data_IF_992614889698
#
_entry.id   IF_992614889698
#
_cell.length_a   1.000
_cell.length_b   1.000
_cell.length_c   1.000
_cell.angle_alpha   90.00
_cell.angle_beta   90.00
_cell.angle_gamma   90.00
#
_symmetry.space_group_name_H-M   'P 1'
#
loop_
_entity.id
_entity.type
_entity.pdbx_description
1 polymer ?
#
# COMPACT_ATOMS: atom_id res chain seq x y z
N UNK A 1 6.35 4.50 -17.99
CA UNK A 1 6.34 3.88 -16.89
C UNK A 1 6.58 2.57 -16.17
N UNK A 2 7.25 2.01 -15.92
CA UNK A 2 7.29 0.70 -15.35
C UNK A 2 6.58 0.98 -14.21
N UNK A 3 5.56 0.13 -13.78
CA UNK A 3 5.48 -0.01 -12.08
C UNK A 3 6.25 -0.01 -10.99
N UNK A 4 6.56 0.63 -10.38
CA UNK A 4 7.89 0.29 -9.11
C UNK A 4 6.97 0.07 -7.67
N UNK A 5 7.46 0.24 -6.63
CA UNK A 5 7.13 -0.66 -5.27
C UNK A 5 8.23 -0.39 -4.58
N UNK A 6 8.16 0.67 -3.28
CA UNK A 6 9.38 1.25 -2.71
C UNK A 6 8.96 0.94 -1.46
N UNK A 7 9.69 -0.03 -0.88
CA UNK A 7 9.69 -0.10 1.02
C UNK A 7 10.67 0.71 1.97
N UNK A 8 10.45 1.74 2.82
CA UNK A 8 11.65 2.54 3.93
C UNK A 8 11.12 2.13 5.18
N UNK A 9 11.85 2.01 6.06
CA UNK A 9 11.96 2.13 7.29
C UNK A 9 11.36 3.18 7.72
N UNK A 10 10.71 3.65 9.27
CA UNK A 10 10.69 4.42 9.89
C UNK A 10 11.49 4.71 10.86
N UNK A 11 12.19 3.77 11.62
CA UNK A 11 12.64 3.20 12.91
C UNK A 11 13.18 4.69 13.34
N UNK A 12 14.70 5.37 12.38
CA UNK A 12 15.13 5.82 12.33
C UNK A 12 14.43 7.38 12.28
N UNK A 13 13.50 7.76 11.80
CA UNK A 13 12.51 9.07 11.80
C UNK A 13 12.47 9.71 13.12
N UNK A 14 12.50 10.98 13.42
CA UNK A 14 12.41 11.69 14.18
C UNK A 14 10.73 11.57 14.30
N UNK A 15 10.13 12.17 15.58
CA UNK A 15 9.06 12.74 15.64
C UNK A 15 8.98 14.24 15.18
N UNK A 16 8.25 14.52 14.33
CA UNK A 16 8.56 16.02 14.00
C UNK A 16 7.81 16.74 14.49
N UNK A 17 7.24 17.02 15.94
CA UNK A 17 7.15 17.02 16.90
C UNK A 17 8.06 17.60 17.84
N UNK A 18 9.52 17.07 17.96
CA UNK A 18 10.52 16.96 18.82
C UNK A 18 11.85 17.62 17.92
N UNK A 19 11.64 16.97 16.52
CA UNK A 19 12.66 17.75 15.23
C UNK A 19 12.06 17.70 14.31
N UNK A 20 11.72 19.56 13.89
CA UNK A 20 10.55 19.50 13.03
C UNK A 20 11.75 19.50 11.56
N UNK A 21 12.95 19.02 11.37
CA UNK A 21 13.99 19.98 10.27
C UNK A 21 13.62 19.13 8.93
N UNK A 22 12.90 17.74 8.83
CA UNK A 22 12.20 16.81 7.69
C UNK A 22 10.84 17.87 7.52
N UNK A 23 10.15 18.39 8.53
CA UNK A 23 8.58 18.81 7.73
C UNK A 23 8.86 20.18 6.33
N UNK A 24 10.15 20.54 6.13
CA UNK A 24 9.50 21.22 4.48
C UNK A 24 9.69 20.47 3.76
N UNK A 25 9.98 19.51 4.27
CA UNK A 25 10.19 17.84 2.77
C UNK A 25 8.82 17.81 1.82
N UNK A 26 7.92 17.75 2.99
CA UNK A 26 6.81 17.23 2.53
C UNK A 26 5.76 18.25 2.18
N UNK A 27 4.80 17.88 1.91
CA UNK A 27 3.54 19.08 1.30
C UNK A 27 3.14 20.21 2.36
N UNK A 28 2.27 21.15 2.04
CA UNK A 28 1.92 22.17 3.10
C UNK A 28 0.40 21.36 3.32
N UNK A 29 -0.08 20.48 2.74
CA UNK A 29 -1.53 19.97 3.40
C UNK A 29 -1.14 18.26 4.21
N UNK A 30 -0.08 17.85 4.07
CA UNK A 30 0.75 17.09 4.79
C UNK A 30 1.15 17.24 6.16
N UNK A 31 1.89 18.43 6.51
CA UNK A 31 2.45 19.37 7.32
C UNK A 31 1.15 19.50 8.62
N UNK A 32 0.21 20.27 7.32
CA UNK A 32 -1.49 20.78 8.46
C UNK A 32 -1.71 19.11 9.17
N UNK A 33 -1.93 17.60 8.52
CA UNK A 33 -2.58 16.86 9.21
C UNK A 33 -1.15 15.83 9.60
N UNK A 34 0.04 16.01 9.54
CA UNK A 34 0.65 15.76 10.98
C UNK A 34 0.91 16.62 12.29
N UNK A 35 0.34 18.21 12.05
CA UNK A 35 0.00 18.90 12.96
C UNK A 35 -0.87 18.46 13.92
N UNK A 36 -2.27 18.09 13.40
CA UNK A 36 -3.47 17.51 14.25
C UNK A 36 -3.39 16.39 15.12
N UNK A 37 -2.01 15.37 14.29
CA UNK A 37 -2.11 13.81 14.96
C UNK A 37 -1.95 13.96 16.51
N UNK A 38 -1.96 13.36 17.29
CA UNK A 38 -1.40 13.28 18.64
C UNK A 38 -0.36 12.25 18.64
N UNK A 39 -0.36 11.01 18.62
CA UNK A 39 0.16 10.17 18.50
C UNK A 39 1.37 9.99 17.64
N UNK A 40 2.71 10.46 18.36
CA UNK A 40 4.24 10.34 18.02
C UNK A 40 4.40 8.84 16.62
N UNK A 41 3.66 7.74 16.77
CA UNK A 41 4.11 6.71 15.65
C UNK A 41 3.17 7.32 14.49
N UNK A 42 2.04 8.10 14.71
CA UNK A 42 0.78 8.55 13.89
C UNK A 42 1.64 9.68 12.78
N UNK A 43 2.55 10.72 13.81
CA UNK A 43 3.16 11.46 13.06
C UNK A 43 4.47 11.36 12.07
N UNK A 44 5.35 10.39 13.00
CA UNK A 44 5.99 9.46 12.17
C UNK A 44 5.97 8.71 11.13
N UNK A 45 4.76 7.93 10.81
CA UNK A 45 4.19 7.29 9.77
C UNK A 45 3.32 8.38 8.71
N UNK A 46 3.11 9.36 9.16
CA UNK A 46 2.59 10.31 7.84
C UNK A 46 3.77 11.01 7.19
N UNK A 47 4.17 11.27 8.30
CA UNK A 47 5.88 12.17 7.61
C UNK A 47 6.52 10.73 7.04
N UNK A 48 6.65 9.86 7.23
CA UNK A 48 7.56 9.01 6.13
C UNK A 48 6.78 8.48 5.07
N UNK A 49 5.52 8.17 4.80
CA UNK A 49 4.93 8.64 3.86
C UNK A 49 4.96 9.88 2.78
N UNK A 50 5.08 11.11 3.02
CA UNK A 50 5.53 11.93 2.54
C UNK A 50 6.73 12.04 1.90
N UNK A 51 7.71 12.24 2.84
CA UNK A 51 9.31 12.02 2.45
C UNK A 51 9.83 10.46 1.11
N UNK A 52 8.64 9.42 1.57
CA UNK A 52 8.67 8.42 0.76
C UNK A 52 7.88 8.62 -0.53
N UNK A 53 7.17 9.47 -0.91
CA UNK A 53 6.47 10.03 -2.29
C UNK A 53 7.81 10.67 -2.61
N UNK A 54 8.12 11.82 -1.64
CA UNK A 54 9.18 12.95 -2.81
C UNK A 54 10.38 11.93 -2.97
N UNK A 55 10.67 10.80 -2.11
CA UNK A 55 12.09 10.39 -2.42
C UNK A 55 11.66 9.14 -3.56
N UNK A 56 10.65 8.39 -4.01
CA UNK A 56 10.62 8.29 -4.89
C UNK A 56 9.94 8.72 -6.78
N UNK A 57 9.69 9.98 -6.31
CA UNK A 57 9.23 11.26 -7.27
C UNK A 57 10.82 11.83 -7.52
N UNK A 58 11.38 12.11 -7.07
CA UNK A 58 12.75 12.66 -7.12
C UNK A 58 13.65 11.33 -8.03
N UNK A 59 13.69 10.31 -7.52
CA UNK A 59 14.27 9.42 -8.17
C UNK A 59 14.03 9.01 -9.61
N UNK A 60 12.57 9.50 -9.92
CA UNK A 60 11.80 9.18 -11.17
C UNK A 60 12.49 10.44 -12.12
N UNK A 61 12.86 11.37 -11.42
CA UNK A 61 13.14 12.41 -12.19
C UNK A 61 11.95 13.81 -12.27
N UNK A 62 10.88 13.47 -11.33
CA UNK A 62 9.64 14.30 -10.91
C UNK A 62 9.37 15.12 -9.84
N UNK A 63 8.95 16.35 -9.65
CA UNK A 63 8.58 17.24 -8.96
C UNK A 63 7.64 16.72 -8.53
N UNK A 64 7.67 17.14 -7.01
CA UNK A 64 6.23 16.66 -6.37
C UNK A 64 4.98 17.81 -6.63
N UNK A 65 4.21 16.93 -7.40
CA UNK A 65 3.07 18.06 -7.66
C UNK A 65 1.93 17.86 -6.55
N UNK A 66 0.96 18.44 -7.01
CA UNK A 66 -0.21 19.63 -6.09
C UNK A 66 -1.07 18.18 -6.21
N UNK A 67 -1.34 17.57 -4.50
CA UNK A 67 -2.04 16.39 -4.86
C UNK A 67 -3.31 16.53 -4.23
N UNK A 68 -4.61 16.39 -5.03
CA UNK A 68 -5.95 16.27 -4.74
C UNK A 68 -5.80 14.72 -4.35
N UNK A 69 -7.29 14.65 -4.08
CA UNK A 69 -8.73 13.59 -3.39
C UNK A 69 -9.20 13.45 -3.84
N UNK A 70 -9.65 12.04 -4.36
CA UNK A 70 -10.85 11.33 -4.98
C UNK A 70 -12.34 11.52 -3.91
N UNK A 71 -13.28 10.96 -4.27
CA UNK A 71 -14.62 10.89 -3.29
C UNK A 71 -14.69 10.35 -2.24
N UNK A 72 -13.82 9.10 -2.26
CA UNK A 72 -13.18 7.91 -1.49
C UNK A 72 -11.94 7.93 -0.32
N UNK A 73 -11.51 9.24 -1.21
CA UNK A 73 -10.54 10.07 -0.48
C UNK A 73 -8.63 9.01 -0.87
N UNK A 74 -8.64 8.49 -2.02
CA UNK A 74 -7.99 8.53 -2.77
C UNK A 74 -6.56 9.36 -3.33
N UNK A 75 -5.88 9.55 -2.91
CA UNK A 75 -4.98 10.65 -2.93
C UNK A 75 -4.17 10.62 -4.87
N UNK A 76 -4.51 11.80 -5.58
CA UNK A 76 -4.22 11.73 -7.02
C UNK A 76 -3.04 13.02 -7.21
N UNK A 77 -2.04 13.55 -8.26
CA UNK A 77 -2.35 14.44 -8.85
C UNK A 77 -3.33 14.96 -10.22
N UNK A 78 -4.11 16.28 -9.72
CA UNK A 78 -5.01 16.34 -10.80
C UNK A 78 -4.50 16.95 -12.11
N UNK A 79 -3.26 17.01 -11.94
CA UNK A 79 -2.59 18.16 -13.81
C UNK A 79 -1.50 17.13 -14.24
N UNK A 80 -1.30 15.88 -13.65
CA UNK A 80 -0.75 14.46 -13.61
C UNK A 80 -1.25 13.17 -14.07
N UNK A 81 -2.45 12.86 -15.17
CA UNK A 81 -3.09 12.12 -15.11
C UNK A 81 -2.22 10.62 -15.70
N UNK A 82 -0.98 11.21 -16.08
CA UNK A 82 -0.40 9.83 -16.62
C UNK A 82 1.09 9.36 -15.46
N UNK A 83 0.70 10.10 -13.85
CA UNK A 83 1.46 9.70 -13.17
C UNK A 83 0.19 9.16 -11.90
N UNK A 84 0.62 7.97 -11.56
CA UNK A 84 -0.42 7.19 -10.26
C UNK A 84 0.77 7.14 -9.45
N UNK A 85 -0.17 6.82 -8.19
CA UNK A 85 0.37 6.93 -6.59
C UNK A 85 -0.22 5.92 -6.05
N UNK A 86 0.69 5.52 -4.93
CA UNK A 86 -0.39 4.61 -4.19
C UNK A 86 0.49 4.79 -2.54
N UNK A 87 0.24 5.00 -1.20
CA UNK A 87 0.46 4.74 -0.23
C UNK A 87 -0.14 3.96 1.08
N UNK A 88 0.99 2.89 1.35
CA UNK A 88 0.61 2.51 2.71
C UNK A 88 1.69 2.26 3.45
N UNK A 89 0.75 2.13 5.32
CA UNK A 89 1.76 2.25 6.26
C UNK A 89 0.94 1.16 7.38
N UNK A 90 2.55 0.65 7.82
CA UNK A 90 1.92 -0.75 8.90
C UNK A 90 3.59 -0.85 10.02
N UNK A 91 2.59 -0.22 11.07
CA UNK A 91 4.01 -0.16 12.35
C UNK A 91 4.92 0.72 12.07
N UNK A 92 6.27 0.43 11.40
CA UNK A 92 7.48 1.13 11.86
C UNK A 92 7.92 0.90 9.39
N UNK A 93 7.21 1.02 9.00
CA UNK A 93 7.42 0.32 7.64
C UNK A 93 6.35 1.46 6.82
N UNK A 94 6.87 2.27 5.58
CA UNK A 94 5.97 2.29 4.91
C UNK A 94 6.46 2.05 3.07
N UNK A 95 5.38 2.41 2.61
CA UNK A 95 4.90 1.82 0.80
C UNK A 95 4.66 2.58 0.13
N UNK A 96 5.27 3.05 -0.90
CA UNK A 96 5.07 3.61 -2.19
C UNK A 96 5.05 2.76 -3.60
N UNK A 97 3.86 2.59 -3.96
CA UNK A 97 3.70 2.52 -5.24
C UNK A 97 3.68 3.18 -6.46
N UNK A 98 4.67 3.70 -7.78
CA UNK A 98 4.76 4.91 -8.28
C UNK A 98 4.29 3.78 -9.98
N UNK A 99 3.22 4.68 -10.12
CA UNK A 99 3.20 3.75 -11.84
C UNK A 99 2.62 4.92 -13.01
N UNK A 100 2.38 4.64 -14.03
CA UNK A 100 1.80 5.44 -15.57
C UNK A 100 0.37 4.89 -15.88
N UNK A 101 0.20 3.80 -14.79
CA UNK A 101 -1.25 3.37 -14.73
C UNK A 101 -1.95 3.18 -13.19
N UNK A 102 -3.38 3.11 -13.60
CA UNK A 102 -3.98 2.83 -11.94
C UNK A 102 -3.53 2.00 -10.83
N UNK A 103 -2.97 2.25 -9.60
CA UNK A 103 -2.16 1.37 -8.72
C UNK A 103 -2.65 1.56 -7.47
N UNK A 104 -2.51 0.34 -6.39
CA UNK A 104 -2.91 0.63 -5.16
C UNK A 104 -1.42 -0.43 -4.50
N UNK A 105 -0.99 -0.07 -3.50
CA UNK A 105 -0.14 -1.21 -2.86
C UNK A 105 -0.51 -1.16 -1.15
N UNK A 106 -0.08 -1.68 -0.50
CA UNK A 106 -0.62 -2.57 1.06
C UNK A 106 0.54 -3.15 1.33
N UNK A 107 0.86 -2.88 2.79
CA UNK A 107 1.64 -2.94 4.08
C UNK A 107 1.33 -3.63 4.97
N UNK A 108 1.48 -4.45 5.68
CA UNK A 108 1.65 -5.11 6.88
C UNK A 108 2.64 -5.87 7.17
N UNK A 109 2.71 -5.99 8.68
CA UNK A 109 3.89 -6.72 9.05
C UNK A 109 3.45 -8.02 9.99
N UNK A 110 3.99 -9.06 9.36
CA UNK A 110 3.84 -9.90 9.46
C UNK A 110 3.65 -11.02 11.21
N UNK A 111 2.97 -11.24 11.45
CA UNK A 111 2.49 -11.65 13.17
C UNK A 111 1.11 -12.38 13.00
N UNK A 112 1.30 -12.45 14.23
CA UNK A 112 -0.79 -13.40 14.06
C UNK A 112 -1.69 -13.43 13.61
N UNK A 113 -2.35 -14.01 12.53
CA UNK A 113 -3.56 -13.77 12.20
C UNK A 113 -4.55 -13.59 13.05
N UNK A 114 -5.32 -12.66 12.58
CA UNK A 114 -7.04 -12.60 12.94
C UNK A 114 -8.12 -13.40 12.58
N UNK A 115 -8.06 -14.43 12.88
CA UNK A 115 -9.40 -15.37 11.62
C UNK A 115 -10.78 -15.14 11.86
N UNK A 116 -10.72 -13.47 12.99
CA UNK A 116 -12.08 -12.88 13.06
C UNK A 116 -12.38 -12.11 11.64
N UNK A 117 -11.02 -11.15 11.23
CA UNK A 117 -11.42 -10.43 10.57
C UNK A 117 -11.13 -11.28 9.31
N UNK A 118 -10.37 -12.51 8.82
CA UNK A 118 -11.28 -13.54 7.70
C UNK A 118 -11.93 -13.93 7.61
N UNK A 119 -12.81 -14.03 8.56
CA UNK A 119 -14.48 -14.63 8.50
C UNK A 119 -15.61 -13.46 8.32
N UNK A 120 -14.72 -12.21 8.28
CA UNK A 120 -15.69 -10.77 8.17
C UNK A 120 -15.38 -10.30 6.87
N UNK A 121 -14.19 -10.44 6.58
CA UNK A 121 -13.91 -10.07 5.01
C UNK A 121 -13.67 -10.26 3.88
N UNK A 122 -13.17 -11.67 4.49
CA UNK A 122 -12.88 -12.16 3.00
C UNK A 122 -13.54 -12.91 2.31
N UNK A 123 -13.65 -13.39 1.21
CA UNK A 123 -14.31 -14.14 0.46
C UNK A 123 -14.65 -15.42 0.63
N UNK A 124 -16.00 -16.20 0.52
CA UNK A 124 -16.18 -17.57 1.34
C UNK A 124 -14.99 -18.83 1.14
N UNK A 125 -14.65 -18.54 -0.79
CA UNK A 125 -13.97 -19.25 -1.33
C UNK A 125 -12.34 -19.29 -0.84
N UNK A 126 -11.32 -18.11 -0.42
CA UNK A 126 -10.65 -17.73 0.60
C UNK A 126 -10.54 -18.16 1.55
N UNK A 127 -11.66 -17.56 2.85
CA UNK A 127 -11.61 -18.42 4.01
C UNK A 127 -11.84 -20.11 4.19
N UNK A 128 -12.15 -21.08 2.98
CA UNK A 128 -11.74 -22.15 2.55
C UNK A 128 -10.55 -22.74 1.99
N UNK A 129 -9.98 -21.89 1.59
CA UNK A 129 -8.72 -22.00 1.29
C UNK A 129 -7.38 -21.80 2.52
N UNK A 130 -7.85 -20.80 2.98
CA UNK A 130 -7.05 -20.40 4.75
C UNK A 130 -7.08 -21.56 5.58
N UNK A 131 -7.94 -22.09 5.76
CA UNK A 131 -8.62 -23.29 6.55
C UNK A 131 -7.76 -24.42 6.50
N UNK A 132 -7.69 -25.00 4.84
CA UNK A 132 -7.39 -25.88 4.29
C UNK A 132 -5.68 -25.94 4.56
N UNK A 133 -4.76 -25.11 4.79
CA UNK A 133 -3.30 -24.43 5.00
C UNK A 133 -2.74 -25.25 6.21
N UNK A 134 -1.74 -25.80 5.96
CA UNK A 134 -1.01 -26.24 7.45
C UNK A 134 -1.00 -24.88 8.14
N UNK A 135 -0.70 -24.78 9.86
CA UNK A 135 -0.89 -23.56 10.08
C UNK A 135 0.73 -22.81 10.06
N UNK A 136 1.50 -23.47 9.96
CA UNK A 136 2.83 -23.00 10.02
C UNK A 136 2.77 -21.52 8.44
N UNK A 137 1.64 -21.83 7.74
CA UNK A 137 1.20 -21.26 6.50
C UNK A 137 0.33 -20.21 6.45
N UNK A 138 -0.37 -20.29 7.49
CA UNK A 138 -1.94 -19.67 7.82
C UNK A 138 -1.43 -18.08 8.05
N UNK A 139 -0.58 -17.50 8.42
CA UNK A 139 0.00 -16.15 8.88
C UNK A 139 0.47 -15.47 8.09
N UNK A 140 0.69 -16.04 7.24
CA UNK A 140 1.82 -15.62 5.41
C UNK A 140 0.44 -15.18 4.56
N UNK A 141 -0.42 -16.77 4.63
CA UNK A 141 -1.33 -16.83 3.48
C UNK A 141 -2.33 -15.70 4.01
N UNK A 142 -3.35 -14.98 5.29
CA UNK A 142 -3.73 -14.74 5.79
C UNK A 142 -3.25 -13.08 5.32
N UNK A 143 -1.77 -12.50 5.87
CA UNK A 143 -1.51 -11.46 5.44
C UNK A 143 -1.30 -10.96 3.76
N UNK A 144 -1.21 -11.79 3.42
CA UNK A 144 -0.69 -12.10 1.45
C UNK A 144 -2.42 -11.70 1.10
N UNK A 145 -3.53 -12.07 1.83
CA UNK A 145 -5.00 -11.93 0.77
C UNK A 145 -4.88 -10.41 1.52
N UNK A 146 -4.96 -10.18 2.84
CA UNK A 146 -5.31 -9.15 2.96
C UNK A 146 -4.54 -7.65 2.59
N UNK A 147 -3.21 -8.00 1.94
CA UNK A 147 -2.66 -6.16 1.39
C UNK A 147 -2.89 -6.32 0.01
N UNK A 148 -3.06 -7.41 -0.21
CA UNK A 148 -3.48 -7.86 -2.35
C UNK A 148 -5.18 -7.32 -2.04
N UNK A 149 -6.09 -7.61 -1.35
CA UNK A 149 -7.47 -7.20 -0.92
C UNK A 149 -7.48 -5.47 -0.96
N UNK A 150 -6.73 -5.35 0.40
CA UNK A 150 -6.42 -3.64 0.55
C UNK A 150 -5.88 -2.40 -1.31
N UNK A 151 -4.56 -3.40 -1.29
CA UNK A 151 -4.37 -3.18 -2.70
C UNK A 151 -5.50 -2.77 -3.93
N UNK A 152 -5.92 -3.96 -4.15
CA UNK A 152 -7.43 -3.47 -5.25
C UNK A 152 -8.21 -2.59 -4.61
N UNK A 153 -8.68 -2.51 -3.75
CA UNK A 153 -9.58 -1.27 -3.51
C UNK A 153 -9.05 0.26 -3.68
N UNK A 154 -7.68 0.10 -2.98
CA UNK A 154 -7.02 1.49 -3.36
C UNK A 154 -6.41 1.75 -4.87
N UNK A 155 -6.06 0.53 -5.75
CA UNK A 155 -6.28 0.84 -7.28
C UNK A 155 -6.82 1.47 -7.59
N UNK A 156 -8.49 0.55 -7.78
CA UNK A 156 -9.70 1.41 -7.94
C UNK A 156 -10.00 2.17 -6.97
N UNK A 157 -9.85 2.85 -6.06
CA UNK A 157 -10.74 4.12 -5.45
C UNK A 157 -11.58 3.81 -4.89
N UNK A 158 -12.25 2.65 -5.01
CA UNK A 158 -13.87 2.40 -4.04
C UNK A 158 -13.60 2.39 -2.77
N UNK A 159 -12.46 2.17 -1.75
CA UNK A 159 -12.37 2.44 -0.67
C UNK A 159 -12.87 1.68 -0.01
N UNK A 160 -13.12 1.30 1.26
CA UNK A 160 -13.70 0.16 2.04
C UNK A 160 -15.24 0.27 2.20
N UNK A 161 -16.06 0.91 1.22
CA UNK A 161 -16.99 1.01 0.58
C UNK A 161 -17.62 -0.30 -0.44
N UNK A 162 -16.18 -0.48 -1.41
CA UNK A 162 -15.99 -1.27 -2.12
C UNK A 162 -16.12 -2.95 -1.30
N UNK A 163 -16.29 -3.28 -0.10
CA UNK A 163 -16.55 -4.48 0.21
C UNK A 163 -15.38 -5.44 -0.09
N UNK A 164 -14.71 -5.81 0.92
CA UNK A 164 -13.23 -6.75 0.74
C UNK A 164 -14.49 -8.26 0.45
N UNK A 165 -14.69 -8.42 1.06
CA UNK A 165 -15.70 -10.01 0.48
C UNK A 165 -16.85 -9.78 -0.59
N UNK A 166 -16.88 -8.69 -1.84
CA UNK A 166 -17.17 -8.37 -2.85
C UNK A 166 -16.42 -9.18 -4.21
N UNK A 167 -15.12 -9.70 -3.89
CA UNK A 167 -14.34 -10.31 -4.74
C UNK A 167 -13.43 -11.49 -4.11
N UNK A 168 -12.70 -12.30 -4.89
CA UNK A 168 -11.61 -13.14 -4.59
C UNK A 168 -10.09 -13.18 -4.91
N UNK A 169 -9.12 -13.09 -3.91
CA UNK A 169 -7.94 -13.03 -4.59
C UNK A 169 -7.66 -14.84 -4.18
N UNK A 170 -6.67 -15.02 -5.82
CA UNK A 170 -6.68 -16.75 -5.71
C UNK A 170 -5.32 -16.96 -5.86
N UNK A 171 -4.90 -17.51 -4.70
CA UNK A 171 -3.16 -17.80 -4.18
C UNK A 171 -2.45 -19.08 -4.57
N UNK A 172 -3.47 -20.14 -5.23
CA UNK A 172 -3.44 -21.34 -5.13
C UNK A 172 -2.58 -21.40 -6.12
N UNK A 173 -2.79 -20.70 -7.48
CA UNK A 173 -1.56 -20.93 -8.72
C UNK A 173 -0.29 -20.57 -8.50
N UNK A 174 0.44 -20.30 -7.02
CA UNK A 174 1.79 -19.79 -7.19
C UNK A 174 0.97 -17.83 -7.65
N UNK A 175 0.71 -17.30 -8.92
CA UNK A 175 0.61 -16.32 -9.24
C UNK A 175 -0.65 -15.55 -8.67
N UNK A 176 -0.71 -14.38 -7.81
CA UNK A 176 -1.66 -14.18 -7.06
C UNK A 176 -2.72 -13.55 -8.65
N UNK A 177 -4.43 -13.44 -8.57
CA UNK A 177 -5.29 -13.62 -9.26
C UNK A 177 -6.59 -13.23 -8.75
N UNK A 178 -7.16 -11.65 -9.50
CA UNK A 178 -8.59 -11.49 -9.13
C UNK A 178 -9.91 -12.79 -9.84
N UNK A 179 -10.63 -13.22 -8.56
CA UNK A 179 -11.65 -13.00 -9.37
C UNK A 179 -13.07 -12.63 -9.17
N UNK A 180 -14.01 -12.77 -9.64
CA UNK A 180 -15.10 -12.38 -9.58
C UNK A 180 -15.77 -11.30 -9.20
N UNK A 181 -14.80 -10.17 -10.06
CA UNK A 181 -14.66 -8.96 -10.46
C UNK A 181 -14.92 -8.79 -11.63
N UNK A 182 -15.91 -7.60 -12.07
CA UNK A 182 -16.58 -7.22 -13.69
C UNK A 182 -15.37 -7.07 -14.72
N UNK A 183 -13.71 -6.75 -13.92
CA UNK A 183 -12.91 -6.17 -14.79
C UNK A 183 -11.52 -7.05 -14.30
N UNK A 184 -11.69 -8.41 -14.11
CA UNK A 184 -10.53 -8.91 -13.36
C UNK A 184 -9.50 -9.09 -13.78
N UNK A 185 -9.52 -9.07 -14.93
CA UNK A 185 -8.46 -9.41 -16.29
C UNK A 185 -7.53 -7.67 -16.48
N UNK A 186 -8.07 -6.77 -16.19
CA UNK A 186 -7.29 -5.92 -16.11
C UNK A 186 -6.28 -5.17 -15.19
N UNK A 187 -6.33 -6.50 -13.90
CA UNK A 187 -5.61 -5.78 -12.63
C UNK A 187 -4.31 -7.31 -12.62
N UNK A 188 -3.45 -7.03 -12.64
CA UNK A 188 -2.39 -7.86 -12.02
C UNK A 188 -2.04 -7.70 -10.26
N UNK A 189 -1.84 -8.62 -9.59
CA UNK A 189 -1.87 -8.72 -8.32
C UNK A 189 0.17 -9.33 -8.41
N UNK A 190 0.68 -8.23 -7.37
CA UNK A 190 2.20 -8.98 -6.81
C UNK A 190 2.04 -8.96 -5.28
N UNK A 191 2.47 -9.86 -4.80
CA UNK A 191 2.59 -10.13 -3.42
C UNK A 191 4.15 -10.17 -3.33
N UNK A 192 4.67 -9.83 -2.33
CA UNK A 192 6.04 -10.31 -1.58
C UNK A 192 6.25 -9.77 -0.38
N UNK A 193 6.83 -11.08 0.39
CA UNK A 193 7.18 -10.78 1.89
C UNK A 193 8.97 -10.56 1.52
N UNK A 194 8.82 -9.43 2.47
CA UNK A 194 10.25 -8.82 2.67
C UNK A 194 10.26 -8.24 3.95
N UNK A 195 11.17 -9.03 4.83
CA UNK A 195 11.61 -9.40 6.01
C UNK A 195 10.80 -9.95 6.73
N UNK A 196 9.94 -9.33 7.48
CA UNK A 196 8.46 -9.25 8.04
C UNK A 196 7.90 -8.36 7.18
N UNK A 197 7.85 -7.70 6.35
CA UNK A 197 6.64 -6.93 5.67
C UNK A 197 6.09 -7.87 4.34
N UNK A 198 5.07 -7.72 4.55
CA UNK A 198 4.12 -8.35 3.54
C UNK A 198 3.67 -7.21 2.85
N UNK A 199 4.02 -7.08 1.53
CA UNK A 199 3.80 -6.21 0.13
C UNK A 199 2.89 -6.46 -0.46
N UNK A 200 1.54 -5.80 -0.39
CA UNK A 200 0.75 -6.07 -1.97
C UNK A 200 0.93 -5.29 -2.57
N UNK A 201 0.46 -5.81 -3.90
CA UNK A 201 0.63 -4.35 -4.73
C UNK A 201 -0.81 -5.08 -6.30
N UNK A 202 -1.51 -3.93 -6.41
CA UNK A 202 -2.53 -4.00 -7.42
C UNK A 202 -2.09 -2.81 -8.88
N UNK A 203 -2.57 -3.73 -9.84
CA UNK A 203 -2.35 -2.24 -11.23
C UNK A 203 -2.61 -2.30 -11.74
N UNK A 204 -2.57 -1.85 -12.80
CA UNK A 204 -3.59 -2.08 -14.46
C UNK A 204 -2.60 -2.47 -15.89
N UNK A 205 -0.85 -1.78 -15.17
CA UNK A 205 -0.21 -1.93 -16.24
C UNK A 205 0.38 -3.70 -16.42
N UNK A 206 1.04 -3.14 -17.95
CA UNK A 206 1.36 -4.14 -18.36
C UNK A 206 2.73 -5.24 -17.68
N UNK A 207 3.48 -4.43 -16.87
CA UNK A 207 5.00 -4.50 -16.52
C UNK A 207 5.11 -5.22 -14.94
N UNK A 208 5.85 -6.04 -15.17
CA UNK A 208 5.63 -6.61 -13.85
C UNK A 208 6.83 -5.53 -12.43
N UNK A 209 6.28 -5.17 -11.75
CA UNK A 209 6.55 -4.68 -10.84
C UNK A 209 7.90 -5.15 -9.94
N UNK A 210 8.98 -4.19 -9.59
CA UNK A 210 10.06 -4.41 -8.94
C UNK A 210 10.12 -3.60 -8.06
N UNK A 211 9.90 -4.57 -6.77
CA UNK A 211 10.60 -3.61 -5.13
C UNK A 211 11.51 -3.47 -4.84
N UNK A 212 11.97 -2.07 -4.22
CA UNK A 212 12.94 -1.78 -3.85
C UNK A 212 12.71 -1.09 -2.78
N UNK A 213 13.99 -1.50 -1.82
CA UNK A 213 14.51 -0.68 -0.73
C UNK A 213 15.42 0.37 -0.69
N UNK A 214 15.06 1.52 0.03
CA UNK A 214 15.18 3.10 0.55
C UNK A 214 15.35 3.49 1.45
N UNK A 215 16.26 4.21 1.89
CA UNK A 215 16.55 5.40 2.71
C UNK A 215 15.56 6.71 2.78
N UNK A 216 14.99 7.20 4.10
CA UNK A 216 14.78 8.03 3.84
C UNK A 216 15.22 9.46 4.77
N UNK A 217 15.97 9.09 5.27
CA UNK A 217 17.05 10.65 5.58
C UNK A 217 18.13 10.23 4.69
N UNK A 218 18.87 11.06 4.32
CA UNK A 218 19.54 11.73 3.32
C UNK A 218 21.22 11.09 3.86
#
# INVERSE_FOLDING_TARGET
MATALYLASLRDLPDPAVDDSLLPLVSPARQEKIARLRLPAARRRALGAGLLLRRVLSDAGEELPPIAFGPQGKPYFPDRPDLQFSLSHSADAVLCALSDSSVGCDVEILGPARPELAERFFHPSERRWLSALPPSEYDEAFFRLWTLKESYLKATGLGLSGGLESFCVDLGGGVPRLWETPDAERWWLFSVLDGSCVCGLCHSGETSPILRRVDLLP
#
